data_IF_147343592448
#
_entry.id   IF_147343592448
#
_cell.length_a   1.000
_cell.length_b   1.000
_cell.length_c   1.000
_cell.angle_alpha   90.00
_cell.angle_beta   90.00
_cell.angle_gamma   90.00
#
_symmetry.space_group_name_H-M   'P 1'
#
loop_
_entity.id
_entity.type
_entity.pdbx_description
1 polymer ?
#
# COMPACT_ATOMS: atom_id res chain seq x y z
N UNK A 1 54.67 -42.71 -33.60
CA UNK A 1 56.20 -42.13 -33.24
C UNK A 1 56.05 -40.49 -33.22
N UNK A 2 56.81 -39.79 -32.28
CA UNK A 2 56.84 -38.57 -31.52
C UNK A 2 55.70 -37.75 -30.87
N UNK A 3 56.15 -36.83 -30.59
CA UNK A 3 56.01 -36.52 -28.96
C UNK A 3 55.29 -35.19 -28.46
N UNK A 4 55.52 -35.78 -27.10
CA UNK A 4 55.60 -34.64 -26.09
C UNK A 4 55.74 -32.78 -26.40
N UNK A 5 54.72 -32.53 -25.60
CA UNK A 5 55.32 -31.28 -24.74
C UNK A 5 56.03 -29.73 -25.78
N UNK A 6 55.42 -28.79 -25.60
CA UNK A 6 55.58 -27.42 -24.67
C UNK A 6 54.85 -26.70 -24.37
N UNK A 7 54.50 -26.12 -22.73
CA UNK A 7 53.86 -25.34 -21.89
C UNK A 7 54.21 -23.80 -22.26
N UNK A 8 53.41 -23.41 -22.65
CA UNK A 8 52.86 -21.86 -22.15
C UNK A 8 51.97 -21.78 -20.72
N UNK A 9 52.08 -21.30 -20.01
CA UNK A 9 51.52 -20.12 -18.76
C UNK A 9 51.60 -19.62 -19.09
N UNK A 10 49.87 -19.12 -19.62
CA UNK A 10 49.09 -17.59 -19.60
C UNK A 10 49.02 -17.09 -18.24
N UNK A 11 49.65 -16.35 -17.43
CA UNK A 11 49.16 -15.39 -16.32
C UNK A 11 48.01 -14.56 -16.53
N UNK A 12 46.38 -15.22 -16.21
CA UNK A 12 44.86 -14.64 -16.44
C UNK A 12 44.96 -13.75 -14.61
N UNK A 13 44.79 -13.06 -15.49
CA UNK A 13 44.16 -11.82 -13.74
C UNK A 13 43.57 -12.94 -12.86
N UNK A 14 43.62 -12.67 -11.37
CA UNK A 14 43.15 -13.45 -10.51
C UNK A 14 41.80 -12.39 -10.84
N UNK A 15 40.13 -13.30 -10.67
CA UNK A 15 39.23 -12.06 -10.71
C UNK A 15 39.10 -12.07 -8.78
N UNK A 16 38.97 -10.57 -8.95
CA UNK A 16 38.51 -9.31 -7.81
C UNK A 16 37.27 -10.07 -6.92
N UNK A 17 38.05 -10.56 -6.25
CA UNK A 17 36.84 -11.05 -4.95
C UNK A 17 35.74 -9.90 -4.06
N UNK A 18 34.43 -10.19 -5.00
CA UNK A 18 33.27 -9.50 -4.53
C UNK A 18 33.35 -9.56 -3.12
N UNK A 19 33.60 -7.98 -2.31
CA UNK A 19 33.82 -7.55 -1.05
C UNK A 19 32.22 -8.14 -0.58
N UNK A 20 32.58 -8.91 0.31
CA UNK A 20 31.20 -9.64 1.33
C UNK A 20 30.92 -8.33 2.26
N UNK A 21 29.98 -8.56 2.32
CA UNK A 21 28.87 -8.04 3.05
C UNK A 21 29.14 -8.45 4.02
N UNK A 22 29.60 -7.79 5.42
CA UNK A 22 29.94 -8.36 6.53
C UNK A 22 29.08 -8.83 7.54
N UNK A 23 29.20 -9.32 8.74
CA UNK A 23 28.07 -9.71 9.34
C UNK A 23 27.08 -8.64 9.25
N UNK A 24 25.46 -8.23 9.07
CA UNK A 24 24.83 -7.80 9.09
C UNK A 24 24.78 -7.46 11.16
N UNK A 25 24.80 -6.09 11.53
CA UNK A 25 24.97 -5.66 13.08
C UNK A 25 23.64 -5.87 13.18
N UNK A 26 23.19 -6.93 13.93
CA UNK A 26 22.12 -6.04 14.89
C UNK A 26 21.62 -5.31 15.22
N UNK A 27 20.47 -4.51 14.55
CA UNK A 27 20.43 -3.27 15.11
C UNK A 27 20.11 -2.96 16.29
N UNK A 28 20.55 -1.43 16.67
CA UNK A 28 21.00 -1.07 17.94
C UNK A 28 20.16 0.39 18.42
N UNK A 29 19.84 1.40 17.17
CA UNK A 29 19.70 2.37 17.06
C UNK A 29 18.56 2.55 16.44
N UNK A 30 17.80 3.80 16.42
CA UNK A 30 16.26 4.42 16.14
C UNK A 30 16.59 4.20 14.53
N UNK A 31 17.97 4.40 13.99
CA UNK A 31 18.36 4.85 12.54
C UNK A 31 18.77 3.16 12.21
N UNK A 32 18.92 2.18 12.77
CA UNK A 32 19.29 0.96 12.48
C UNK A 32 18.15 0.21 12.28
N UNK A 33 17.25 0.40 13.42
CA UNK A 33 15.61 -0.27 12.79
C UNK A 33 14.63 0.15 11.98
N UNK A 34 15.05 2.02 11.47
CA UNK A 34 14.41 2.85 10.42
C UNK A 34 15.23 2.10 9.45
N UNK A 35 16.39 1.86 8.85
CA UNK A 35 17.17 1.53 7.65
C UNK A 35 17.14 0.46 7.45
N UNK A 36 16.39 -0.78 8.28
CA UNK A 36 16.08 -2.36 8.22
C UNK A 36 15.02 -2.25 7.61
N UNK A 37 14.04 -1.48 8.41
CA UNK A 37 12.84 -1.78 7.32
C UNK A 37 12.51 -0.83 5.93
N UNK A 38 13.55 -0.17 5.68
CA UNK A 38 13.51 0.66 4.47
C UNK A 38 14.03 -0.41 3.30
N UNK A 39 15.26 -0.96 3.52
CA UNK A 39 15.99 -2.33 3.42
C UNK A 39 14.44 -3.18 2.74
N UNK A 40 14.54 -3.32 3.94
CA UNK A 40 13.80 -5.08 3.52
C UNK A 40 12.43 -4.37 2.37
N UNK A 41 11.61 -2.95 2.85
CA UNK A 41 10.68 -2.70 1.87
C UNK A 41 11.15 -2.84 0.36
N UNK A 42 12.75 -1.72 0.11
CA UNK A 42 12.98 -1.97 -1.31
C UNK A 42 13.69 -3.61 -1.80
N UNK A 43 14.24 -3.86 -0.83
CA UNK A 43 14.24 -5.20 -1.45
C UNK A 43 13.12 -6.04 -1.86
N UNK A 44 11.96 -5.92 -1.57
CA UNK A 44 10.78 -6.60 -1.89
C UNK A 44 10.50 -5.77 -2.95
N UNK A 45 10.36 -5.05 -2.81
CA UNK A 45 9.79 -3.70 -4.34
C UNK A 45 10.50 -4.66 -5.87
N UNK A 46 11.98 -4.44 -5.27
CA UNK A 46 13.44 -5.41 -6.33
C UNK A 46 12.82 -6.46 -6.62
N UNK A 47 12.60 -7.63 -5.43
CA UNK A 47 12.24 -9.23 -5.93
C UNK A 47 10.39 -9.06 -6.52
N UNK A 48 10.45 -8.24 -6.29
CA UNK A 48 8.16 -8.58 -7.13
C UNK A 48 8.35 -7.73 -8.49
N UNK A 49 9.24 -6.89 -8.70
CA UNK A 49 9.13 -6.45 -10.15
C UNK A 49 8.93 -7.80 -10.89
N UNK A 50 9.96 -8.69 -10.91
CA UNK A 50 9.98 -9.54 -12.16
C UNK A 50 8.74 -10.52 -12.20
N UNK A 51 8.01 -10.72 -11.13
CA UNK A 51 6.72 -11.38 -11.05
C UNK A 51 5.48 -10.49 -11.28
N UNK A 52 5.58 -9.23 -11.24
CA UNK A 52 4.57 -7.95 -11.73
C UNK A 52 4.88 -8.36 -13.49
N UNK A 53 6.39 -7.86 -13.92
CA UNK A 53 6.50 -8.66 -15.58
C UNK A 53 5.69 -9.72 -15.97
N UNK A 54 5.56 -10.61 -15.35
CA UNK A 54 5.26 -12.07 -15.40
C UNK A 54 3.73 -12.20 -15.47
N UNK A 55 2.88 -11.23 -15.00
CA UNK A 55 1.87 -11.71 -14.49
C UNK A 55 1.22 -12.81 -13.19
N UNK A 56 2.47 -12.33 -12.27
CA UNK A 56 1.93 -13.63 -11.34
C UNK A 56 0.92 -13.12 -10.64
N UNK A 57 -0.32 -14.12 -10.03
CA UNK A 57 -0.83 -13.55 -8.93
C UNK A 57 -0.42 -12.88 -7.93
N UNK A 58 -0.84 -11.56 -7.37
CA UNK A 58 -1.13 -10.93 -6.70
C UNK A 58 0.37 -9.97 -6.13
N UNK A 59 1.24 -9.92 -7.45
CA UNK A 59 2.07 -9.71 -7.90
C UNK A 59 2.25 -7.76 -7.65
N UNK A 60 1.18 -7.24 -8.36
CA UNK A 60 1.06 -5.63 -8.40
C UNK A 60 0.57 -5.26 -7.18
N UNK A 61 -0.33 -5.95 -6.48
CA UNK A 61 -0.89 -5.66 -5.31
C UNK A 61 0.47 -5.99 -3.86
N UNK A 62 1.32 -6.98 -3.89
CA UNK A 62 2.70 -7.06 -2.84
C UNK A 62 3.37 -6.13 -3.34
N UNK A 63 3.49 -5.09 -4.83
CA UNK A 63 4.59 -4.40 -5.38
C UNK A 63 4.37 -3.15 -4.35
N UNK A 64 2.74 -2.74 -4.64
CA UNK A 64 2.22 -1.39 -4.44
C UNK A 64 1.97 -1.64 -2.90
N UNK A 65 2.12 -2.78 -2.13
CA UNK A 65 1.83 -2.65 -0.91
C UNK A 65 3.34 -2.60 0.15
N UNK A 66 4.81 -2.78 -0.81
CA UNK A 66 5.61 -2.49 -0.33
C UNK A 66 6.19 -0.83 -0.51
N UNK A 67 6.03 -0.60 -1.90
CA UNK A 67 5.75 0.59 -2.41
C UNK A 67 5.39 1.67 -1.07
N UNK A 68 4.16 1.78 -1.03
CA UNK A 68 3.29 2.33 0.34
C UNK A 68 3.89 1.87 1.83
N UNK A 69 4.13 0.96 2.31
CA UNK A 69 4.89 1.07 3.35
C UNK A 69 6.36 1.83 3.39
N UNK A 70 6.82 1.48 1.78
CA UNK A 70 8.58 2.19 2.31
C UNK A 70 8.30 3.44 2.17
N UNK A 71 7.87 3.98 1.16
CA UNK A 71 7.07 5.65 1.34
C UNK A 71 5.92 6.27 2.36
N UNK A 72 5.32 5.38 3.56
CA UNK A 72 5.21 5.85 4.84
C UNK A 72 6.53 5.50 5.64
N UNK A 73 7.19 4.89 5.90
CA UNK A 73 8.37 4.79 6.25
C UNK A 73 9.30 5.99 6.47
N UNK A 74 9.60 6.34 5.24
CA UNK A 74 10.25 7.93 4.88
C UNK A 74 9.34 9.19 5.55
N UNK A 75 8.45 9.04 5.24
CA UNK A 75 7.34 10.02 6.03
C UNK A 75 7.08 10.25 7.44
N UNK A 76 6.99 8.95 8.06
CA UNK A 76 7.18 8.92 9.89
C UNK A 76 8.14 9.24 10.31
N UNK A 77 8.90 8.52 9.56
CA UNK A 77 10.30 8.83 10.68
C UNK A 77 11.23 9.90 10.13
N UNK A 78 10.31 11.00 9.86
CA UNK A 78 11.43 12.52 9.09
C UNK A 78 12.25 12.67 10.01
N UNK A 79 12.42 12.61 11.57
CA UNK A 79 13.26 12.89 12.82
C UNK A 79 14.03 11.92 12.44
N UNK A 80 14.46 10.86 12.08
CA UNK A 80 15.67 9.64 11.71
C UNK A 80 16.21 10.10 10.45
N UNK A 81 15.88 10.15 9.10
CA UNK A 81 15.71 10.41 8.17
C UNK A 81 15.71 11.80 7.67
N UNK A 82 17.02 12.77 7.11
CA UNK A 82 16.19 13.91 6.88
C UNK A 82 14.94 13.94 5.55
N UNK A 83 13.89 14.83 5.63
CA UNK A 83 12.80 15.16 4.85
C UNK A 83 13.00 15.60 3.53
N UNK A 84 14.46 16.48 3.41
CA UNK A 84 14.56 17.15 2.52
C UNK A 84 14.84 16.16 1.12
N UNK A 85 16.35 15.49 1.84
CA UNK A 85 16.76 14.50 1.07
C UNK A 85 15.37 13.46 0.57
N UNK A 86 14.91 12.82 1.60
CA UNK A 86 14.03 11.86 1.29
C UNK A 86 12.42 12.70 0.64
N UNK A 87 12.37 13.64 0.65
CA UNK A 87 11.08 13.68 -0.30
C UNK A 87 11.11 13.29 -1.39
N UNK A 88 11.91 14.01 -2.61
CA UNK A 88 12.39 13.77 -3.81
C UNK A 88 11.80 11.87 -4.08
N UNK A 89 12.30 11.02 -3.43
CA UNK A 89 11.98 9.64 -3.21
C UNK A 89 10.58 9.58 -2.88
N UNK A 90 9.77 10.07 -1.84
CA UNK A 90 8.81 10.04 -1.55
C UNK A 90 7.76 10.74 -2.42
N UNK A 91 7.76 11.39 -3.37
CA UNK A 91 6.91 11.37 -4.54
C UNK A 91 6.84 10.56 -5.24
N UNK A 92 8.29 10.16 -5.98
CA UNK A 92 8.39 9.11 -7.17
C UNK A 92 7.72 7.43 -6.84
N UNK A 93 7.75 7.40 -5.21
CA UNK A 93 6.99 6.23 -4.71
C UNK A 93 5.53 6.65 -4.87
N UNK A 94 5.28 7.78 -4.20
CA UNK A 94 3.72 7.93 -4.78
C UNK A 94 2.96 8.05 -6.20
N UNK A 95 3.81 8.47 -7.23
CA UNK A 95 3.76 8.69 -8.70
C UNK A 95 3.47 7.02 -8.45
N UNK A 96 4.88 5.68 -8.53
CA UNK A 96 4.77 4.59 -8.40
C UNK A 96 3.41 3.96 -8.20
N UNK A 97 3.22 4.26 -6.54
CA UNK A 97 1.79 3.75 -5.92
C UNK A 97 0.77 3.90 -6.82
N UNK A 98 0.38 5.12 -7.63
CA UNK A 98 -0.69 5.77 -8.52
C UNK A 98 -0.69 4.87 -9.53
N UNK A 99 0.21 4.18 -10.18
CA UNK A 99 0.54 3.79 -11.48
C UNK A 99 -0.02 2.13 -10.95
N UNK A 100 0.89 1.53 -9.89
CA UNK A 100 0.71 0.11 -9.29
C UNK A 100 -1.02 -0.12 -8.58
N UNK A 101 -1.66 0.99 -8.75
CA UNK A 101 -2.77 1.10 -7.56
C UNK A 101 -3.83 1.50 -9.56
N UNK A 102 -4.12 1.46 -10.77
CA UNK A 102 -4.59 1.92 -11.45
C UNK A 102 -5.39 0.23 -11.46
N UNK A 103 -4.84 -0.90 -11.98
CA UNK A 103 -4.54 -2.14 -12.08
C UNK A 103 -5.86 -2.69 -10.88
N UNK A 104 -5.01 -2.70 -9.63
CA UNK A 104 -5.31 -3.61 -8.52
C UNK A 104 -6.88 -2.57 -8.13
N UNK A 105 -7.25 -1.57 -7.91
CA UNK A 105 -8.68 -0.57 -7.57
C UNK A 105 -9.40 -1.28 -8.41
N UNK A 106 -8.97 -1.89 -9.61
CA UNK A 106 -9.86 -1.98 -10.54
C UNK A 106 -10.19 -3.69 -10.62
N UNK A 107 -9.49 -4.14 -10.11
CA UNK A 107 -9.33 -6.00 -9.92
C UNK A 107 -10.66 -6.16 -8.74
N UNK A 108 -10.45 -5.49 -7.81
CA UNK A 108 -11.10 -5.75 -6.14
C UNK A 108 -12.83 -5.09 -6.32
N UNK A 109 -12.27 -3.86 -7.14
CA UNK A 109 -13.74 -3.57 -8.10
C UNK A 109 -14.52 -4.37 -8.43
N UNK A 110 -13.55 -5.01 -9.74
CA UNK A 110 -14.61 -6.06 -10.49
C UNK A 110 -14.99 -7.22 -9.55
N UNK A 111 -14.21 -7.88 -9.17
CA UNK A 111 -14.15 -8.85 -8.22
C UNK A 111 -15.37 -8.76 -7.32
N UNK A 112 -15.65 -7.40 -6.33
CA UNK A 112 -16.81 -7.08 -6.04
C UNK A 112 -18.17 -7.21 -6.61
N UNK A 113 -17.68 -6.24 -7.41
CA UNK A 113 -19.45 -6.15 -8.37
C UNK A 113 -19.47 -7.69 -8.71
N UNK A 114 -18.76 -8.38 -9.73
CA UNK A 114 -19.21 -9.98 -9.42
C UNK A 114 -19.78 -10.83 -8.63
N UNK A 115 -19.14 -10.70 -7.46
CA UNK A 115 -19.45 -10.94 -6.52
C UNK A 115 -21.43 -10.55 -5.65
N UNK A 116 -21.31 -9.07 -6.08
CA UNK A 116 -22.76 -8.53 -5.95
C UNK A 116 -23.62 -9.14 -6.83
N UNK A 117 -23.75 -9.35 -7.82
CA UNK A 117 -24.36 -10.06 -9.23
C UNK A 117 -24.70 -11.51 -8.56
N UNK A 118 -23.17 -12.13 -8.51
CA UNK A 118 -23.72 -13.50 -7.89
C UNK A 118 -24.85 -14.03 -6.49
N UNK A 119 -24.79 -12.92 -5.79
CA UNK A 119 -25.67 -12.51 -4.28
C UNK A 119 -27.03 -12.36 -4.66
N UNK A 120 -27.06 -11.79 -5.93
CA UNK A 120 -28.44 -11.25 -6.19
C UNK A 120 -29.45 -12.59 -6.67
N UNK A 121 -30.56 -12.54 -6.38
CA UNK A 121 -31.76 -13.42 -6.86
C UNK A 121 -31.77 -13.31 -8.60
N UNK A 122 -31.98 -14.25 -9.29
CA UNK A 122 -31.98 -13.95 -10.66
C UNK A 122 -32.95 -13.70 -10.69
N UNK A 123 -33.79 -13.51 -10.54
CA UNK A 123 -35.71 -12.41 -10.55
C UNK A 123 -34.83 -10.90 -10.92
N UNK A 124 -34.13 -10.26 -9.94
CA UNK A 124 -33.27 -9.42 -10.04
C UNK A 124 -32.19 -8.72 -10.81
N UNK A 125 -32.16 -9.66 -11.84
CA UNK A 125 -31.23 -9.62 -12.13
C UNK A 125 -31.64 -9.13 -14.31
N UNK A 126 -32.18 -7.86 -14.42
CA UNK A 126 -32.47 -7.64 -15.75
C UNK A 126 -31.31 -7.10 -16.78
N UNK A 127 -31.58 -8.12 -18.22
CA UNK A 127 -30.50 -7.78 -19.15
C UNK A 127 -29.08 -8.45 -19.04
N UNK A 128 -28.02 -8.02 -19.87
CA UNK A 128 -26.43 -9.37 -19.96
C UNK A 128 -25.74 -8.52 -18.98
N UNK A 129 -26.38 -8.32 -17.77
CA UNK A 129 -25.14 -7.83 -16.55
C UNK A 129 -24.13 -8.29 -16.32
N UNK A 130 -23.50 -9.83 -16.48
CA UNK A 130 -22.33 -10.32 -16.80
C UNK A 130 -21.71 -10.04 -17.81
N UNK A 131 -22.23 -10.05 -18.45
CA UNK A 131 -21.47 -10.06 -19.97
C UNK A 131 -21.39 -8.75 -20.19
N UNK A 132 -21.69 -7.51 -19.97
CA UNK A 132 -21.25 -6.66 -19.98
C UNK A 132 -20.26 -6.20 -18.50
N UNK A 133 -20.67 -6.69 -17.44
CA UNK A 133 -19.32 -6.33 -16.37
C UNK A 133 -17.80 -6.69 -17.41
N UNK A 134 -18.11 -8.33 -17.83
CA UNK A 134 -17.12 -8.94 -18.52
C UNK A 134 -15.90 -8.28 -19.31
N UNK A 135 -16.86 -7.65 -20.35
CA UNK A 135 -16.41 -7.09 -21.47
C UNK A 135 -15.93 -6.02 -20.97
N UNK A 136 -16.11 -5.22 -20.24
CA UNK A 136 -16.32 -3.67 -19.43
C UNK A 136 -14.66 -3.43 -18.65
N UNK A 137 -14.45 -4.94 -18.15
CA UNK A 137 -13.32 -5.17 -17.12
C UNK A 137 -12.44 -6.34 -17.96
N UNK A 138 -12.33 -6.64 -18.98
CA UNK A 138 -11.20 -7.16 -20.06
C UNK A 138 -10.19 -6.15 -21.20
N UNK A 139 -11.38 -4.80 -21.67
CA UNK A 139 -10.64 -4.04 -22.04
C UNK A 139 -9.99 -2.80 -21.08
N UNK A 140 -10.48 -2.57 -20.06
CA UNK A 140 -9.50 -2.39 -19.10
C UNK A 140 -8.28 -3.02 -18.52
N UNK A 141 -7.92 -4.07 -17.98
CA UNK A 141 -7.40 -4.97 -18.02
C UNK A 141 -6.16 -5.12 -18.94
N UNK A 142 -6.64 -4.86 -20.22
CA UNK A 142 -4.94 -5.35 -21.31
C UNK A 142 -4.38 -3.93 -21.07
N UNK A 143 -5.56 -2.59 -21.32
CA UNK A 143 -4.60 -1.42 -21.03
C UNK A 143 -4.25 -0.81 -19.72
N UNK A 144 -4.59 -1.04 -18.66
CA UNK A 144 -3.50 -0.96 -17.21
C UNK A 144 -2.81 -2.09 -17.60
N UNK A 145 -2.30 -3.34 -17.88
CA UNK A 145 -1.22 -4.05 -17.56
C UNK A 145 -0.37 -3.75 -19.05
N UNK A 146 -0.77 -2.93 -20.26
CA UNK A 146 0.01 -2.55 -21.03
C UNK A 146 0.95 -1.00 -20.54
N UNK A 147 0.08 -0.52 -19.62
CA UNK A 147 0.41 1.06 -19.24
C UNK A 147 1.18 0.68 -17.85
N UNK A 148 1.12 -0.23 -17.37
CA UNK A 148 2.05 -0.62 -16.14
C UNK A 148 3.40 -1.48 -16.68
N UNK A 149 3.56 -2.12 -17.67
CA UNK A 149 4.80 -2.34 -18.44
C UNK A 149 5.77 -1.49 -18.83
N UNK A 150 4.91 -0.26 -19.28
CA UNK A 150 5.48 1.08 -19.87
C UNK A 150 6.05 1.92 -18.86
N UNK A 151 5.29 1.96 -17.78
CA UNK A 151 5.84 2.34 -16.21
C UNK A 151 7.38 1.37 -16.09
N UNK A 152 7.10 0.00 -15.40
CA UNK A 152 8.40 -0.43 -15.09
C UNK A 152 9.30 -0.59 -16.35
N UNK A 153 9.53 -0.35 -17.96
CA UNK A 153 10.09 -0.84 -18.38
C UNK A 153 11.04 1.26 -18.71
N UNK A 154 10.12 2.11 -18.17
CA UNK A 154 10.46 3.56 -18.85
C UNK A 154 11.73 4.02 -17.62
N UNK A 155 12.15 4.89 -17.60
CA UNK A 155 13.67 5.44 -17.30
C UNK A 155 13.52 5.94 -16.03
N UNK A 156 11.79 6.64 -15.85
CA UNK A 156 11.58 7.27 -14.36
C UNK A 156 11.73 6.43 -13.68
N UNK A 157 11.05 4.98 -13.56
CA UNK A 157 11.30 4.06 -12.32
C UNK A 157 12.72 3.62 -12.81
N UNK A 158 13.34 3.69 -13.44
CA UNK A 158 14.69 3.19 -12.92
C UNK A 158 15.53 4.40 -12.30
N UNK A 159 15.10 5.38 -12.75
CA UNK A 159 16.05 6.45 -11.83
C UNK A 159 15.44 6.63 -10.11
N UNK A 160 14.31 6.31 -9.89
CA UNK A 160 13.72 5.78 -8.65
C UNK A 160 14.25 4.19 -7.61
N UNK A 161 14.94 3.33 -8.69
CA UNK A 161 15.44 2.41 -8.09
C UNK A 161 17.01 2.66 -7.96
N UNK A 162 17.88 3.64 -8.65
CA UNK A 162 18.89 3.94 -8.01
C UNK A 162 19.06 5.35 -7.39
N UNK A 163 17.60 5.52 -7.03
CA UNK A 163 17.48 6.51 -5.70
C UNK A 163 17.51 5.91 -4.68
N UNK A 164 16.96 4.84 -4.62
CA UNK A 164 16.34 3.89 -3.82
C UNK A 164 18.03 3.01 -2.92
N UNK A 165 18.85 3.28 -3.83
CA UNK A 165 20.18 2.81 -3.59
C UNK A 165 20.77 3.31 -3.04
N UNK A 166 21.49 4.50 -3.95
CA UNK A 166 21.56 5.44 -3.12
C UNK A 166 21.35 5.91 -1.96
N UNK A 167 20.23 6.22 -1.67
CA UNK A 167 19.58 6.46 -0.40
C UNK A 167 20.00 5.26 0.71
N UNK A 168 20.05 4.01 0.43
CA UNK A 168 20.19 2.94 1.22
C UNK A 168 22.18 3.07 1.19
N UNK A 169 22.86 3.58 0.43
CA UNK A 169 24.33 3.28 0.15
C UNK A 169 24.85 4.56 1.10
N UNK A 170 24.48 6.08 1.08
CA UNK A 170 24.54 6.67 1.77
C UNK A 170 23.06 7.09 2.39
N UNK A 171 22.93 6.81 3.40
CA UNK A 171 21.71 7.21 4.35
C UNK A 171 21.95 8.35 4.95
N UNK A 172 20.75 9.72 4.54
CA UNK A 172 20.62 10.92 5.63
C UNK A 172 20.11 10.72 6.86
N UNK A 173 20.81 10.59 7.41
CA UNK A 173 20.57 10.44 8.95
C UNK A 173 20.74 11.30 9.76
N UNK A 174 19.78 12.09 10.23
CA UNK A 174 19.02 13.14 11.50
C UNK A 174 20.01 12.49 12.98
N UNK A 175 20.54 13.64 13.47
CA UNK A 175 20.87 13.33 14.89
C UNK A 175 20.17 12.39 15.92
N UNK A 176 18.82 12.39 15.85
CA UNK A 176 17.84 10.92 16.18
C UNK A 176 18.07 9.80 15.92
N UNK A 177 18.76 9.37 14.53
CA UNK A 177 18.87 8.51 14.53
C UNK A 177 19.69 7.57 15.27
N UNK A 178 20.97 8.13 16.04
CA UNK A 178 21.93 7.13 16.91
C UNK A 178 21.35 7.21 18.61
N UNK A 179 19.96 8.06 18.78
CA UNK A 179 19.53 7.23 19.99
C UNK A 179 18.37 5.90 20.21
N UNK A 180 18.15 5.53 21.50
CA UNK A 180 17.21 4.57 21.63
C UNK A 180 16.51 4.81 20.93
N UNK A 181 15.96 2.95 20.16
CA UNK A 181 14.52 3.07 19.50
C UNK A 181 13.31 3.74 20.37
N UNK A 182 13.33 3.23 21.59
CA UNK A 182 12.33 3.05 22.40
C UNK A 182 11.97 5.11 22.96
N UNK A 183 12.87 5.89 22.76
CA UNK A 183 12.60 7.04 22.85
C UNK A 183 12.07 7.71 21.49
N UNK A 184 12.59 6.95 20.30
CA UNK A 184 12.03 7.70 18.76
C UNK A 184 10.78 7.17 18.14
N UNK A 185 10.84 5.70 18.22
CA UNK A 185 9.91 5.20 17.68
C UNK A 185 8.64 5.72 18.14
N UNK A 186 8.01 5.08 19.35
CA UNK A 186 6.59 5.28 20.29
C UNK A 186 6.18 6.84 19.85
N UNK A 187 6.86 7.82 19.62
CA UNK A 187 7.06 9.04 19.59
C UNK A 187 6.26 9.57 18.06
N UNK A 188 7.05 9.01 17.11
CA UNK A 188 6.60 9.03 15.81
C UNK A 188 5.14 8.92 15.61
N UNK A 189 5.05 7.28 15.67
CA UNK A 189 4.10 6.59 15.49
C UNK A 189 2.83 6.91 16.22
N UNK A 190 2.58 7.50 17.60
CA UNK A 190 1.88 8.06 18.52
C UNK A 190 1.33 9.77 17.34
N UNK A 191 1.84 10.25 16.94
CA UNK A 191 2.09 11.73 16.29
C UNK A 191 1.49 11.47 15.19
N UNK A 192 1.59 9.99 14.26
CA UNK A 192 0.83 9.70 13.51
C UNK A 192 -0.86 9.37 14.20
N UNK A 193 -1.02 8.73 15.14
CA UNK A 193 -1.69 8.54 15.70
C UNK A 193 -3.00 9.44 15.91
N UNK A 194 -2.60 10.71 16.59
CA UNK A 194 -3.25 11.81 16.77
C UNK A 194 -3.39 12.59 16.01
N UNK A 195 -3.04 12.39 14.74
CA UNK A 195 -3.52 13.06 13.34
C UNK A 195 -4.35 11.92 12.48
N UNK A 196 -4.34 10.74 13.06
CA UNK A 196 -5.86 9.90 12.66
C UNK A 196 -6.90 9.90 13.55
N UNK A 197 -6.84 10.19 14.82
CA UNK A 197 -7.80 10.38 16.09
C UNK A 197 -8.27 11.87 15.36
N UNK A 198 -7.38 13.10 14.96
CA UNK A 198 -8.17 14.02 14.46
C UNK A 198 -9.46 14.15 13.09
N UNK A 199 -8.45 13.01 12.36
CA UNK A 199 -9.27 12.85 11.30
C UNK A 199 -10.69 12.07 11.44
N UNK A 200 -10.79 11.03 11.91
CA UNK A 200 -11.96 10.54 12.58
C UNK A 200 -12.96 11.11 13.09
N UNK A 201 -12.63 12.38 14.30
CA UNK A 201 -13.72 13.00 14.96
C UNK A 201 -14.24 14.17 13.86
N UNK A 202 -13.13 14.47 12.80
CA UNK A 202 -14.01 15.26 11.67
C UNK A 202 -14.57 14.34 10.73
N UNK A 203 -14.39 13.16 10.40
CA UNK A 203 -15.64 12.65 9.80
C UNK A 203 -16.39 12.21 9.97
N UNK A 204 -16.58 11.98 11.39
CA UNK A 204 -17.80 11.90 12.51
C UNK A 204 -18.58 13.11 12.50
N UNK A 205 -18.06 14.37 12.56
CA UNK A 205 -18.76 15.48 12.68
C UNK A 205 -19.68 16.07 11.07
N UNK A 206 -19.05 15.48 10.14
CA UNK A 206 -19.81 15.42 8.57
C UNK A 206 -20.95 15.01 8.70
N UNK A 207 -22.11 15.76 7.86
CA UNK A 207 -23.00 14.82 7.66
C UNK A 207 -23.08 14.13 6.81
N UNK A 208 -24.17 13.22 6.37
CA UNK A 208 -24.09 12.05 5.49
C UNK A 208 -23.72 12.41 3.96
N UNK A 209 -23.22 12.04 3.39
CA UNK A 209 -22.47 12.36 1.86
C UNK A 209 -21.12 12.93 1.23
N UNK A 210 -21.39 13.24 0.57
CA UNK A 210 -19.78 13.35 -0.15
C UNK A 210 -18.77 13.96 0.60
N UNK A 211 -19.02 14.53 1.36
CA UNK A 211 -17.98 15.08 2.04
C UNK A 211 -17.43 14.38 3.43
N UNK A 212 -18.57 13.91 3.83
CA UNK A 212 -18.07 12.44 5.29
C UNK A 212 -17.57 11.67 4.11
N UNK A 213 -17.90 11.41 3.03
CA UNK A 213 -17.12 10.01 2.02
C UNK A 213 -15.89 10.13 2.18
N UNK A 214 -15.13 11.86 1.45
CA UNK A 214 -13.91 12.09 1.53
C UNK A 214 -13.32 12.14 2.79
N UNK A 215 -13.50 12.54 3.77
CA UNK A 215 -13.43 12.51 5.37
C UNK A 215 -12.89 11.58 5.97
N UNK A 216 -14.19 10.53 5.94
CA UNK A 216 -13.63 8.81 6.12
C UNK A 216 -12.47 8.55 5.13
N UNK A 217 -12.31 8.94 3.90
CA UNK A 217 -11.34 8.06 2.79
C UNK A 217 -10.37 8.64 3.83
N UNK A 218 -9.37 9.92 4.27
CA UNK A 218 -8.41 10.74 4.50
C UNK A 218 -8.11 10.08 5.44
N UNK A 219 -9.33 9.80 6.55
CA UNK A 219 -9.01 8.84 8.15
C UNK A 219 -8.75 8.01 7.37
N UNK A 220 -8.86 6.73 6.53
CA UNK A 220 -8.40 5.28 6.00
C UNK A 220 -7.14 5.73 5.78
N UNK A 221 -6.96 6.73 4.62
CA UNK A 221 -5.06 7.12 4.15
C UNK A 221 -4.23 7.41 6.05
N UNK A 222 -4.77 7.88 6.86
CA UNK A 222 -4.22 8.09 8.08
C UNK A 222 -4.23 6.46 9.00
N UNK A 223 -5.21 5.85 8.66
CA UNK A 223 -4.89 4.57 9.63
C UNK A 223 -4.14 3.77 8.82
N UNK A 224 -3.88 3.67 7.90
CA UNK A 224 -2.86 3.16 6.73
C UNK A 224 -1.54 3.29 7.29
N UNK A 225 -1.16 4.62 7.09
CA UNK A 225 0.05 5.21 7.94
C UNK A 225 0.64 4.52 9.47
N UNK A 226 -0.39 4.72 10.37
CA UNK A 226 -0.15 4.61 11.91
C UNK A 226 0.00 2.88 11.49
N UNK A 227 -0.62 2.47 10.88
CA UNK A 227 -0.25 0.85 10.82
C UNK A 227 1.11 0.35 10.33
N UNK A 228 1.59 1.12 9.20
CA UNK A 228 2.73 1.14 8.76
C UNK A 228 4.12 1.51 9.55
N UNK A 229 3.90 2.34 10.08
CA UNK A 229 4.81 2.69 11.24
C UNK A 229 5.00 1.87 12.90
N UNK A 230 4.07 1.99 12.65
CA UNK A 230 3.92 0.58 14.16
C UNK A 230 4.49 -0.80 13.61
N UNK A 231 4.41 -1.44 12.30
CA UNK A 231 5.00 -2.06 11.98
C UNK A 231 6.72 -1.96 11.15
N UNK A 232 6.62 -1.11 11.41
CA UNK A 232 8.15 -0.64 10.90
C UNK A 232 8.66 -0.83 12.57
N UNK A 233 8.04 0.12 13.96
CA UNK A 233 9.05 0.36 15.15
C UNK A 233 8.58 -1.55 15.80
N UNK A 234 7.90 -2.12 15.18
CA UNK A 234 7.85 -3.53 15.85
C UNK A 234 8.80 -4.69 16.06
N UNK A 235 9.96 -4.64 15.21
CA UNK A 235 11.38 -4.76 15.50
C UNK A 235 12.17 -5.03 16.62
N UNK A 236 11.54 -3.56 17.26
CA UNK A 236 12.61 -3.03 18.37
C UNK A 236 11.03 -2.83 19.54
N UNK A 237 10.22 -2.51 19.21
CA UNK A 237 9.27 -2.17 20.30
C UNK A 237 8.32 -3.61 20.56
N UNK A 238 8.88 -4.63 19.83
CA UNK A 238 8.55 -5.95 20.38
C UNK A 238 6.69 -6.09 20.19
N UNK A 239 6.07 -6.96 21.40
CA UNK A 239 4.36 -7.22 21.22
C UNK A 239 3.48 -5.92 21.61
N UNK A 240 3.92 -5.06 21.93
CA UNK A 240 3.29 -3.60 21.86
C UNK A 240 2.66 -3.04 20.53
N UNK A 241 4.01 -2.90 19.98
CA UNK A 241 3.55 -2.00 18.37
C UNK A 241 2.94 -3.36 17.78
N UNK A 242 3.17 -4.70 17.61
CA UNK A 242 2.09 -5.69 16.64
C UNK A 242 0.92 -5.93 17.25
N UNK A 243 0.52 -5.05 18.39
CA UNK A 243 -0.95 -5.29 19.08
C UNK A 243 -1.21 -4.03 18.23
N UNK A 244 -0.97 -2.74 18.43
CA UNK A 244 -1.03 -1.79 18.00
C UNK A 244 -1.31 -1.48 16.64
N UNK A 245 -0.34 -2.01 16.04
CA UNK A 245 -0.84 -2.51 14.07
C UNK A 245 -1.67 -2.82 13.89
N UNK A 246 -2.22 -4.12 14.78
CA UNK A 246 -3.13 -4.63 14.19
C UNK A 246 -4.78 -3.95 14.58
N UNK A 247 -4.84 -3.63 15.94
CA UNK A 247 -5.82 -2.56 16.09
C UNK A 247 -5.97 -1.61 15.08
N UNK A 248 -5.07 -0.95 14.50
CA UNK A 248 -5.12 -0.03 13.49
C UNK A 248 -5.20 -0.35 11.87
N UNK A 249 -5.23 -1.82 11.86
CA UNK A 249 -5.97 -2.89 10.99
C UNK A 249 -7.18 -3.00 11.09
N UNK A 250 -7.85 -3.12 12.37
CA UNK A 250 -9.24 -3.42 12.09
C UNK A 250 -10.30 -1.95 11.96
N UNK A 251 -9.32 -1.03 12.37
CA UNK A 251 -10.37 0.06 12.26
C UNK A 251 -9.86 0.57 10.66
N UNK A 252 -9.03 0.04 9.72
CA UNK A 252 -8.26 0.29 8.92
C UNK A 252 -9.57 -0.33 7.87
N UNK A 253 -9.88 -1.39 8.23
CA UNK A 253 -10.70 -2.55 7.38
C UNK A 253 -11.91 -1.87 7.36
N UNK A 254 -12.54 -1.69 8.30
CA UNK A 254 -14.12 -0.61 8.27
C UNK A 254 -14.39 0.42 7.14
N UNK A 255 -12.96 1.41 7.51
CA UNK A 255 -13.02 2.71 6.30
C UNK A 255 -12.54 2.08 5.26
N UNK A 256 -11.65 0.94 5.00
CA UNK A 256 -11.71 0.16 3.67
C UNK A 256 -13.08 -0.04 2.69
N UNK A 257 -13.88 -1.08 3.53
CA UNK A 257 -15.02 -1.53 3.37
C UNK A 257 -16.07 -0.51 3.36
N UNK A 258 -15.62 0.41 3.89
CA UNK A 258 -16.87 1.97 3.00
C UNK A 258 -16.15 2.43 2.07
N UNK A 259 -14.98 2.68 2.18
CA UNK A 259 -14.44 3.48 0.54
C UNK A 259 -14.55 2.46 -0.76
N UNK A 260 -14.71 0.90 -0.46
CA UNK A 260 -15.16 -0.02 -1.54
C UNK A 260 -16.70 0.55 -2.07
N UNK A 261 -17.02 0.50 -1.44
CA UNK A 261 -18.98 0.58 -1.63
C UNK A 261 -18.72 2.18 -2.03
N UNK A 262 -18.56 3.18 -1.77
CA UNK A 262 -17.98 4.52 -2.49
C UNK A 262 -17.79 3.95 -3.72
N UNK A 263 -16.43 3.59 -3.97
CA UNK A 263 -15.98 3.58 -5.41
C UNK A 263 -17.04 2.58 -6.46
N UNK A 264 -17.48 1.42 -5.52
CA UNK A 264 -18.64 0.62 -5.97
C UNK A 264 -19.92 1.57 -6.80
N UNK A 265 -20.13 2.49 -6.22
CA UNK A 265 -21.38 3.24 -6.61
C UNK A 265 -21.19 4.17 -7.68
N UNK A 266 -19.97 4.66 -7.94
CA UNK A 266 -19.51 5.54 -8.58
C UNK A 266 -18.99 4.84 -10.36
N UNK A 267 -18.98 3.06 -10.25
CA UNK A 267 -18.61 2.45 -11.11
C UNK A 267 -20.14 1.68 -11.63
N UNK A 268 -20.89 1.47 -10.29
CA UNK A 268 -22.27 1.07 -10.75
C UNK A 268 -22.91 2.13 -11.38
N UNK A 269 -22.90 3.54 -11.16
CA UNK A 269 -23.78 4.56 -11.97
C UNK A 269 -23.18 4.46 -13.40
N UNK A 270 -21.74 4.41 -13.62
CA UNK A 270 -21.06 4.20 -14.87
C UNK A 270 -21.59 3.41 -15.61
N UNK A 271 -22.08 1.91 -15.28
CA UNK A 271 -22.44 0.88 -15.94
C UNK A 271 -23.48 0.99 -16.25
N UNK A 272 -24.90 1.71 -15.35
CA UNK A 272 -25.65 1.73 -15.67
C UNK A 272 -26.09 2.92 -16.61
N UNK A 273 -25.40 4.20 -16.92
CA UNK A 273 -25.59 5.06 -18.11
C UNK A 273 -25.25 4.23 -19.30
N UNK A 274 -24.06 3.31 -19.56
CA UNK A 274 -23.76 2.60 -20.37
C UNK A 274 -24.70 1.42 -20.98
N UNK A 275 -24.88 0.95 -19.84
CA UNK A 275 -26.57 0.10 -20.25
C UNK A 275 -27.40 0.32 -20.88
N UNK A 276 -28.14 2.02 -20.31
CA UNK A 276 -29.01 2.25 -20.54
C UNK A 276 -28.27 2.69 -22.46
N UNK A 277 -27.90 3.17 -22.37
CA UNK A 277 -27.01 4.33 -24.00
C UNK A 277 -27.28 2.91 -24.68
N UNK A 278 -27.26 1.53 -24.83
CA UNK A 278 -26.96 0.30 -25.33
C UNK A 278 -28.66 -0.31 -25.39
N UNK A 279 -29.83 0.55 -25.12
CA UNK A 279 -31.11 0.00 -24.89
C UNK A 279 -30.99 -1.28 -23.64
N UNK A 280 -30.20 -1.39 -22.82
CA UNK A 280 -30.18 -2.62 -21.91
C UNK A 280 -31.06 -2.28 -20.57
N UNK A 281 -31.81 -2.67 -20.00
CA UNK A 281 -31.90 -2.51 -18.63
C UNK A 281 -30.92 -1.56 -17.27
N UNK A 282 -31.14 -0.75 -17.06
CA UNK A 282 -30.66 0.01 -15.87
C UNK A 282 -30.32 -0.62 -14.66
N UNK A 283 -31.73 -1.30 -14.24
CA UNK A 283 -32.73 -1.67 -13.04
C UNK A 283 -31.77 -2.12 -12.43
N UNK A 284 -30.78 -3.51 -12.51
CA UNK A 284 -29.67 -4.49 -12.04
C UNK A 284 -28.72 -3.26 -11.15
N UNK A 285 -28.09 -2.17 -12.25
CA UNK A 285 -27.19 -1.60 -11.66
C UNK A 285 -27.40 -0.93 -10.77
N UNK A 286 -29.05 -0.13 -10.78
CA UNK A 286 -29.76 0.93 -9.53
C UNK A 286 -29.48 0.03 -8.40
N UNK A 287 -30.72 -0.91 -8.57
CA UNK A 287 -30.10 -2.31 -7.70
C UNK A 287 -28.54 -2.45 -6.58
N UNK A 288 -28.35 -2.47 -7.32
CA UNK A 288 -26.61 -2.96 -6.66
C UNK A 288 -26.08 -1.28 -6.01
N UNK A 289 -26.06 -0.66 -6.75
CA UNK A 289 -25.94 0.76 -6.14
C UNK A 289 -26.57 1.71 -5.06
N UNK A 290 -28.07 0.75 -4.61
CA UNK A 290 -28.61 1.23 -3.12
C UNK A 290 -28.19 0.18 -2.66
N UNK A 291 -27.57 -0.82 -2.55
CA UNK A 291 -26.89 -2.20 -1.82
C UNK A 291 -25.68 -1.30 -1.46
N UNK A 292 -24.72 -1.22 -2.04
CA UNK A 292 -23.34 -0.29 -1.48
C UNK A 292 -23.51 0.61 -0.86
N UNK A 293 -24.82 1.85 -0.99
CA UNK A 293 -25.40 2.54 -0.18
C UNK A 293 -25.50 2.28 1.48
N UNK A 294 -26.28 0.96 1.65
CA UNK A 294 -26.52 0.23 2.53
C UNK A 294 -25.43 0.03 3.29
N UNK A 295 -24.76 -0.86 2.25
CA UNK A 295 -23.66 -1.02 2.92
C UNK A 295 -22.17 0.18 3.11
N UNK A 296 -22.10 1.25 2.92
CA UNK A 296 -21.34 2.16 3.41
C UNK A 296 -21.80 2.84 4.83
N UNK A 297 -23.19 2.79 4.43
CA UNK A 297 -24.27 3.60 5.80
C UNK A 297 -23.90 2.47 7.37
N UNK A 298 -23.99 1.31 7.10
CA UNK A 298 -23.45 0.26 8.20
C UNK A 298 -21.94 0.55 8.90
N UNK A 299 -21.17 0.70 7.48
CA UNK A 299 -19.84 0.70 8.64
C UNK A 299 -19.77 2.21 9.17
N UNK A 300 -20.28 3.71 8.59
CA UNK A 300 -20.17 4.65 9.45
C UNK A 300 -20.91 4.27 10.69
N UNK A 301 -21.95 3.87 10.83
CA UNK A 301 -22.66 3.25 11.98
C UNK A 301 -21.36 2.38 12.92
N UNK A 302 -21.01 1.28 12.39
CA UNK A 302 -19.64 0.39 12.92
C UNK A 302 -18.41 1.29 13.14
N UNK A 303 -18.56 2.04 12.78
CA UNK A 303 -17.09 2.88 12.86
C UNK A 303 -16.69 3.19 14.07
N UNK A 304 -17.92 4.29 14.86
CA UNK A 304 -17.40 5.07 16.40
C UNK A 304 -17.08 3.41 17.27
N UNK A 305 -17.64 2.61 17.40
CA UNK A 305 -17.62 1.00 18.22
C UNK A 305 -16.05 0.69 18.37
N UNK A 306 -16.04 0.73 16.75
CA UNK A 306 -14.46 -0.01 16.41
C UNK A 306 -13.38 0.92 16.86
N UNK A 307 -13.82 2.50 16.64
CA UNK A 307 -12.75 2.99 16.71
C UNK A 307 -12.54 3.38 18.49
N UNK A 308 -13.43 3.39 19.64
CA UNK A 308 -13.62 3.46 20.76
C UNK A 308 -12.51 2.49 21.37
N UNK A 309 -12.46 1.09 20.43
CA UNK A 309 -11.89 0.06 21.21
C UNK A 309 -10.25 0.03 20.91
N UNK A 310 -10.30 0.57 19.90
CA UNK A 310 -8.97 0.28 19.03
C UNK A 310 -8.44 2.07 19.60
N UNK A 311 -8.79 2.71 20.05
CA UNK A 311 -7.89 4.03 20.90
C UNK A 311 -8.24 4.09 22.01
N UNK A 312 -8.21 3.29 22.70
CA UNK A 312 -8.22 3.12 24.39
C UNK A 312 -6.53 3.12 24.90
N UNK A 313 -6.57 4.23 25.57
CA UNK A 313 -5.21 4.41 26.17
C UNK A 313 -4.19 3.04 26.43
N UNK A 314 -4.90 2.46 26.98
CA UNK A 314 -3.26 1.10 27.29
C UNK A 314 -3.07 0.73 26.39
N UNK A 315 -3.12 0.61 25.22
CA UNK A 315 -1.99 0.32 23.67
C UNK A 315 -1.26 1.68 23.69
N UNK A 316 -1.70 2.36 23.85
CA UNK A 316 -0.84 3.66 23.70
C UNK A 316 0.55 3.71 24.57
N UNK A 317 -0.30 3.55 26.12
CA UNK A 317 0.62 3.92 26.96
C UNK A 317 2.00 2.81 26.81
N UNK A 318 1.34 1.38 26.72
CA UNK A 318 2.21 0.09 26.51
C UNK A 318 3.29 0.44 25.25
N UNK A 319 3.48 1.68 24.06
CA UNK A 319 4.16 1.65 23.48
C UNK A 319 5.41 2.38 23.85
N UNK A 320 4.95 2.95 24.89
CA UNK A 320 6.19 4.01 25.56
C UNK A 320 6.68 3.47 26.22
N UNK A 321 6.79 2.28 26.98
CA UNK A 321 7.10 1.20 28.22
C UNK A 321 5.80 1.68 29.60
#
# INVERSE_FOLDING_TARGET
MNPMADAERGTGPEPERRRGHGPERAPRTAGDHVLAYVRRQVAALVRLDPAVRRDLPDSVHRMRVATRRLRGALRTYRAVLDPDATGPVRDELKWLAAELGTERDREVLDARLHARIDAAPRTDLLGPVRARLTLSSAARRAEARHRLLSVLEGERYLALLDALDALLADPPLLPRAGRAPEDVLPRAVLKEYRRLAARIRHAQEQPPGPGRDRALHDARKAAKRVRYAAEAARPALGHPAKRFAARMKTVQKVLGDHQDSVVARDALRTLAVQAHGAGESAFTWGLLYGREEAAAAARERELPRVWARASRPGPRKALEG
#
